data_IF_631567096680
#
_entry.id   IF_631567096680
#
_cell.length_a   1.000
_cell.length_b   1.000
_cell.length_c   1.000
_cell.angle_alpha   90.00
_cell.angle_beta   90.00
_cell.angle_gamma   90.00
#
_symmetry.space_group_name_H-M   'P 1'
#
loop_
_entity.id
_entity.type
_entity.pdbx_description
1 polymer ?
#
# COMPACT_ATOMS: atom_id res chain seq x y z
N UNK A 1 13.95 -4.35 2.26
CA UNK A 1 14.06 -3.62 3.47
C UNK A 1 12.48 -3.54 3.87
N UNK A 2 12.52 -3.71 5.50
CA UNK A 2 11.35 -4.49 6.24
C UNK A 2 11.42 -3.42 7.14
N UNK A 3 9.82 -2.27 7.00
CA UNK A 3 9.73 -1.38 7.59
C UNK A 3 8.80 -1.84 8.68
N UNK A 4 8.28 -0.85 9.74
CA UNK A 4 7.68 -1.22 11.17
C UNK A 4 6.23 -1.37 10.70
N UNK A 5 5.82 -2.31 11.38
CA UNK A 5 4.13 -2.36 10.97
C UNK A 5 3.15 -1.26 12.04
N UNK A 6 2.43 -0.76 10.90
CA UNK A 6 1.32 0.31 11.56
C UNK A 6 0.35 -0.10 11.76
N UNK A 7 -0.78 -0.10 13.09
CA UNK A 7 -1.57 -0.17 13.13
C UNK A 7 -2.91 0.85 12.40
N UNK A 8 -3.87 0.18 11.96
CA UNK A 8 -5.28 0.86 11.44
C UNK A 8 -6.20 0.69 12.91
N UNK A 9 -6.76 2.02 13.02
CA UNK A 9 -7.43 2.62 14.17
C UNK A 9 -9.16 2.22 13.14
N UNK A 10 -9.75 1.53 13.32
CA UNK A 10 -11.54 1.32 13.39
C UNK A 10 -12.44 2.71 12.77
N UNK A 11 -11.98 3.97 13.26
CA UNK A 11 -12.11 5.05 13.87
C UNK A 11 -11.36 5.47 12.77
N UNK A 12 -10.50 5.61 12.25
CA UNK A 12 -9.74 6.41 11.08
C UNK A 12 -10.94 6.04 9.72
N UNK A 13 -11.63 5.52 9.65
CA UNK A 13 -12.28 4.78 8.28
C UNK A 13 -13.66 5.01 8.64
N UNK A 14 -14.64 6.24 7.82
CA UNK A 14 -15.68 6.44 7.70
C UNK A 14 -16.45 4.78 7.40
N UNK A 15 -18.09 4.75 8.15
CA UNK A 15 -18.71 3.54 7.70
C UNK A 15 -19.21 3.41 6.38
N UNK A 16 -19.35 5.06 6.38
CA UNK A 16 -20.03 5.21 4.86
C UNK A 16 -19.14 5.04 3.30
N UNK A 17 -17.84 4.73 3.69
CA UNK A 17 -16.98 4.57 2.76
C UNK A 17 -17.35 3.67 1.81
N UNK A 18 -17.10 3.90 0.23
CA UNK A 18 -17.99 3.49 -0.84
C UNK A 18 -16.65 3.34 -1.81
N UNK A 19 -15.62 3.99 -1.97
CA UNK A 19 -14.50 3.58 -2.83
C UNK A 19 -13.26 4.40 -1.96
N UNK A 20 -11.64 3.40 -2.18
CA UNK A 20 -10.44 3.90 -1.98
C UNK A 20 -9.79 4.31 -3.30
N UNK A 21 -8.68 4.92 -2.96
CA UNK A 21 -7.50 5.04 -4.10
C UNK A 21 -6.29 5.09 -3.65
N UNK A 22 -5.78 4.21 -3.95
CA UNK A 22 -4.05 4.56 -3.17
C UNK A 22 -3.67 5.12 -4.15
N UNK A 23 -2.87 6.49 -4.15
CA UNK A 23 -1.63 7.08 -4.45
C UNK A 23 -0.47 6.68 -3.90
N UNK A 24 0.24 6.28 -5.54
CA UNK A 24 1.85 6.38 -5.23
C UNK A 24 2.72 7.13 -5.62
N UNK A 25 3.20 8.16 -5.15
CA UNK A 25 3.78 9.46 -5.65
C UNK A 25 5.45 8.34 -5.51
N UNK A 26 6.39 8.90 -6.83
CA UNK A 26 7.04 7.82 -6.65
C UNK A 26 8.31 9.19 -6.91
N UNK A 27 9.66 9.03 -6.29
CA UNK A 27 10.78 9.70 -6.74
C UNK A 27 11.87 8.92 -6.23
N UNK A 28 12.74 8.15 -7.87
CA UNK A 28 13.63 6.95 -7.42
C UNK A 28 14.76 7.47 -7.98
N UNK A 29 15.79 7.96 -7.56
CA UNK A 29 16.86 8.22 -8.40
C UNK A 29 18.04 6.73 -8.62
N UNK A 30 17.60 5.58 -8.05
CA UNK A 30 18.53 4.26 -8.32
C UNK A 30 18.28 4.34 -9.65
N UNK A 31 19.74 3.56 -10.46
CA UNK A 31 19.38 3.09 -11.92
C UNK A 31 18.88 1.66 -11.51
N UNK A 32 17.94 1.29 -11.32
CA UNK A 32 17.41 0.45 -10.19
C UNK A 32 16.17 -0.10 -10.04
N UNK A 33 15.35 -1.19 -10.23
CA UNK A 33 13.91 -0.98 -9.98
C UNK A 33 13.86 -0.90 -8.27
N UNK A 34 12.54 -1.05 -8.00
CA UNK A 34 12.26 -1.74 -6.37
C UNK A 34 10.57 -2.36 -7.10
N UNK A 35 10.20 -3.39 -6.10
CA UNK A 35 8.85 -3.83 -6.40
C UNK A 35 8.35 -3.37 -4.00
N UNK A 36 7.48 -2.31 -4.02
CA UNK A 36 6.92 -2.25 -2.81
C UNK A 36 5.18 -2.55 -2.56
N UNK A 37 5.39 -4.02 -1.51
CA UNK A 37 4.51 -4.51 -1.34
C UNK A 37 3.82 -3.81 -0.15
N UNK A 38 2.58 -3.85 0.29
CA UNK A 38 2.14 -3.42 1.28
C UNK A 38 0.96 -4.66 1.25
N UNK A 39 0.98 -5.49 2.84
CA UNK A 39 0.67 -6.09 3.60
C UNK A 39 -0.56 -5.66 4.62
N UNK A 40 -1.72 -6.62 4.45
CA UNK A 40 -2.55 -6.04 5.89
C UNK A 40 -2.71 -7.33 6.45
N UNK A 41 -3.61 -7.29 8.07
CA UNK A 41 -3.34 -8.78 8.44
C UNK A 41 -4.47 -8.37 9.84
N UNK A 42 -5.21 -9.10 10.06
CA UNK A 42 -5.67 -8.54 11.41
C UNK A 42 -5.18 -8.39 12.39
N UNK A 43 -4.30 -9.35 12.66
CA UNK A 43 -2.68 -9.64 13.73
C UNK A 43 -1.33 -9.27 13.33
N UNK A 44 -0.71 -8.81 13.48
CA UNK A 44 0.85 -8.24 13.50
C UNK A 44 1.41 -9.08 13.52
N UNK A 45 1.42 -10.15 14.57
CA UNK A 45 1.92 -11.53 14.45
C UNK A 45 1.80 -12.29 13.19
N UNK A 46 0.72 -12.20 12.63
CA UNK A 46 0.58 -13.01 10.96
C UNK A 46 1.57 -12.03 9.95
N UNK A 47 1.76 -11.14 9.76
CA UNK A 47 2.53 -10.31 9.11
C UNK A 47 4.23 -11.09 9.22
N UNK A 48 4.54 -11.28 9.75
CA UNK A 48 6.00 -11.87 10.01
C UNK A 48 6.24 -13.27 9.56
N UNK A 49 5.07 -14.38 9.56
CA UNK A 49 4.60 -15.38 8.85
C UNK A 49 5.03 -15.37 7.41
N UNK A 50 5.85 -15.81 6.97
CA UNK A 50 5.63 -15.99 5.47
C UNK A 50 4.23 -16.70 4.73
N UNK A 51 3.43 -16.48 3.68
CA UNK A 51 2.78 -17.03 3.45
C UNK A 51 1.66 -17.27 3.97
N UNK A 52 1.06 -16.44 5.26
CA UNK A 52 0.22 -16.91 6.34
C UNK A 52 -1.07 -16.61 5.52
N UNK A 53 -2.16 -17.57 5.51
CA UNK A 53 -3.25 -17.12 4.83
C UNK A 53 -4.41 -15.98 5.03
N UNK A 54 -4.14 -15.51 6.56
CA UNK A 54 -5.05 -14.05 7.17
C UNK A 54 -4.10 -13.14 6.72
N UNK A 55 -3.42 -12.80 5.88
CA UNK A 55 -2.51 -11.87 5.12
C UNK A 55 -2.83 -11.66 3.65
N UNK A 56 -3.39 -10.39 3.76
CA UNK A 56 -3.81 -9.81 2.32
C UNK A 56 -2.76 -8.81 2.01
N UNK A 57 -2.82 -8.54 0.58
CA UNK A 57 -1.86 -8.22 -0.43
C UNK A 57 -2.88 -6.83 -0.32
N UNK A 58 -2.55 -5.11 0.06
CA UNK A 58 -3.20 -4.20 0.05
C UNK A 58 -2.66 -3.52 -1.47
N UNK A 59 -1.72 -3.59 -1.70
CA UNK A 59 -0.96 -2.92 -2.87
C UNK A 59 0.26 -3.73 -3.42
N UNK A 60 0.34 -3.97 -4.58
CA UNK A 60 1.65 -3.72 -5.43
C UNK A 60 2.01 -2.85 -5.95
N UNK A 61 3.23 -1.97 -5.78
CA UNK A 61 3.68 -1.26 -7.03
C UNK A 61 5.26 -1.44 -7.31
N UNK A 62 5.30 -1.45 -8.77
CA UNK A 62 6.29 -1.57 -9.50
C UNK A 62 6.88 0.38 -9.49
N UNK A 63 8.30 -0.24 -9.07
CA UNK A 63 9.05 1.25 -9.10
C UNK A 63 10.13 0.79 -10.27
N UNK A 64 10.20 1.45 -11.55
CA UNK A 64 11.09 1.51 -12.33
C UNK A 64 12.95 2.16 -12.02
N UNK A 65 13.41 1.73 -12.36
CA UNK A 65 14.87 2.40 -12.79
C UNK A 65 14.42 4.30 -13.18
N UNK A 66 15.10 5.26 -11.76
CA UNK A 66 14.90 6.19 -12.57
C UNK A 66 12.96 6.91 -12.85
N UNK A 67 12.50 6.30 -12.02
CA UNK A 67 10.97 6.60 -12.13
C UNK A 67 10.34 7.78 -10.93
N UNK A 68 9.57 8.64 -11.88
CA UNK A 68 9.13 10.13 -11.35
C UNK A 68 7.77 10.15 -10.88
N UNK A 69 6.94 8.72 -11.13
CA UNK A 69 5.65 8.24 -11.64
C UNK A 69 4.82 8.93 -10.30
N UNK A 70 3.70 9.12 -10.44
CA UNK A 70 2.34 9.25 -9.86
C UNK A 70 1.56 7.82 -10.23
N UNK A 71 1.68 6.77 -9.53
CA UNK A 71 0.69 5.54 -9.49
C UNK A 71 -0.59 5.80 -8.72
N UNK A 72 -1.71 5.06 -9.36
CA UNK A 72 -3.15 5.40 -8.96
C UNK A 72 -3.70 4.07 -8.67
N UNK A 73 -4.31 3.67 -7.48
CA UNK A 73 -4.36 1.80 -7.60
C UNK A 73 -6.05 2.10 -7.32
N UNK A 74 -6.56 1.53 -7.88
CA UNK A 74 -8.12 1.73 -7.13
C UNK A 74 -8.60 0.25 -6.11
N UNK A 75 -8.89 0.72 -5.22
CA UNK A 75 -8.89 -0.65 -3.59
C UNK A 75 -10.04 -1.57 -4.13
N UNK A 76 -9.79 -3.16 -4.05
CA UNK A 76 -11.11 -3.52 -4.14
C UNK A 76 -11.75 -3.52 -3.00
N UNK A 77 -13.35 -4.09 -3.55
CA UNK A 77 -14.11 -3.94 -1.65
C UNK A 77 -13.25 -5.02 -0.86
N UNK A 78 -12.94 -5.75 -1.29
CA UNK A 78 -12.25 -6.98 0.22
C UNK A 78 -11.03 -5.98 0.85
N UNK A 79 -10.85 -5.24 0.24
CA UNK A 79 -9.40 -4.46 1.09
C UNK A 79 -9.97 -3.22 1.35
N UNK A 80 -11.22 -2.61 1.42
CA UNK A 80 -12.07 -1.44 1.79
C UNK A 80 -12.66 -1.93 3.19
N UNK A 81 -13.31 -3.92 2.61
CA UNK A 81 -13.96 -4.05 4.25
C UNK A 81 -12.43 -4.28 5.36
N UNK A 82 -11.54 -4.97 4.91
CA UNK A 82 -10.42 -4.75 6.06
C UNK A 82 -10.14 -3.56 6.43
N UNK A 83 -10.03 -2.67 5.58
CA UNK A 83 -9.86 -1.31 6.52
C UNK A 83 -10.90 -0.60 7.10
N UNK A 84 -12.04 -1.10 7.18
CA UNK A 84 -13.52 -0.53 7.73
C UNK A 84 -13.06 -1.45 9.26
N UNK A 85 -12.36 -2.91 9.05
CA UNK A 85 -12.34 -3.72 10.48
C UNK A 85 -11.31 -3.63 11.28
N UNK A 86 -10.47 -2.49 10.46
CA UNK A 86 -8.99 -1.97 10.97
C UNK A 86 -8.07 -3.01 11.41
N UNK A 87 -6.78 -3.39 11.95
CA UNK A 87 -5.63 -4.60 11.99
C UNK A 87 -4.51 -3.59 12.04
N UNK A 88 -4.45 -4.49 11.42
CA UNK A 88 -2.21 -4.02 10.79
C UNK A 88 -1.71 -4.27 9.73
N UNK A 89 -1.12 -3.09 9.11
CA UNK A 89 -0.58 -2.94 8.11
C UNK A 89 1.31 -2.91 8.05
N UNK A 90 1.90 -3.19 7.13
CA UNK A 90 3.30 -3.65 6.82
C UNK A 90 3.77 -3.14 5.13
N UNK A 91 4.59 -2.56 5.09
CA UNK A 91 5.12 -2.16 3.97
C UNK A 91 6.73 -3.39 3.30
N UNK A 92 6.88 -3.69 2.66
CA UNK A 92 7.81 -4.24 2.47
C UNK A 92 8.48 -4.06 1.58
N UNK A 93 9.57 -3.87 1.07
CA UNK A 93 10.37 -2.99 -0.25
C UNK A 93 10.98 -4.38 -0.86
N UNK A 94 11.39 -4.54 -2.21
CA UNK A 94 12.46 -5.59 -2.61
C UNK A 94 13.10 -4.81 -4.01
N UNK A 95 14.17 -4.73 -3.52
CA UNK A 95 14.91 -3.95 -4.81
C UNK A 95 15.46 -4.97 -5.73
N UNK A 96 14.86 -4.27 -6.99
CA UNK A 96 15.50 -5.23 -8.25
C UNK A 96 16.37 -5.14 -8.77
N UNK A 97 17.48 -5.98 -9.39
CA UNK A 97 18.46 -6.10 -10.24
C UNK A 97 18.09 -4.75 -11.36
N UNK A 98 18.91 -4.49 -12.42
CA UNK A 98 18.99 -3.85 -13.63
C UNK A 98 18.39 -4.42 -14.58
N UNK A 99 17.38 -4.15 -15.09
CA UNK A 99 17.19 -5.11 -16.47
C UNK A 99 18.06 -5.44 -16.98
N UNK A 100 18.91 -4.71 -17.82
CA UNK A 100 19.61 -5.06 -18.48
C UNK A 100 20.56 -5.64 -18.18
N UNK A 101 20.95 -6.54 -16.98
CA UNK A 101 21.80 -7.23 -16.45
C UNK A 101 23.01 -6.71 -15.96
N UNK A 102 23.27 -5.22 -16.10
CA UNK A 102 24.58 -4.52 -15.88
C UNK A 102 24.86 -4.64 -14.08
N UNK A 103 25.85 -4.57 -13.75
CA UNK A 103 26.37 -4.56 -12.12
C UNK A 103 25.22 -3.19 -11.31
N UNK A 104 24.62 -3.24 -10.17
CA UNK A 104 23.99 -2.64 -9.48
C UNK A 104 24.96 -1.78 -8.57
N UNK A 105 25.25 -1.12 -8.76
CA UNK A 105 25.87 0.37 -7.94
C UNK A 105 25.26 1.25 -7.02
N UNK A 106 25.39 1.01 -6.07
CA UNK A 106 24.59 2.23 -5.27
C UNK A 106 25.35 3.17 -4.72
N UNK A 107 25.26 4.31 -4.90
CA UNK A 107 25.81 5.09 -4.41
C UNK A 107 25.43 6.03 -3.08
N UNK A 108 26.20 6.57 -2.32
CA UNK A 108 25.80 7.10 -0.99
C UNK A 108 24.57 8.42 -1.10
N UNK A 109 24.41 8.87 -2.24
CA UNK A 109 23.78 10.23 -2.86
C UNK A 109 22.60 9.09 -3.58
N UNK A 110 22.73 8.42 -3.80
CA UNK A 110 21.20 8.07 -4.24
C UNK A 110 20.25 7.64 -3.13
N UNK A 111 18.80 7.90 -4.03
CA UNK A 111 17.52 7.77 -2.54
C UNK A 111 16.56 7.03 -3.51
N UNK A 112 15.89 6.65 -2.69
CA UNK A 112 14.37 5.86 -3.47
C UNK A 112 13.47 7.13 -2.61
N UNK A 113 12.39 7.63 -2.92
CA UNK A 113 11.15 8.34 -1.73
C UNK A 113 9.97 7.86 -2.54
N UNK A 114 9.28 7.07 -1.63
CA UNK A 114 7.63 6.67 -2.21
C UNK A 114 7.01 6.95 -1.56
N UNK A 115 5.67 8.69 -1.63
CA UNK A 115 4.89 8.46 -0.60
C UNK A 115 3.29 7.62 -1.24
N UNK A 116 3.10 7.23 0.01
CA UNK A 116 1.82 6.14 -0.11
C UNK A 116 0.37 7.02 0.57
N UNK A 117 -0.83 7.58 -0.21
CA UNK A 117 -1.71 8.02 0.57
C UNK A 117 -2.93 7.63 -0.08
N UNK A 118 -3.88 7.23 0.51
CA UNK A 118 -5.31 7.33 0.29
C UNK A 118 -6.30 8.38 0.26
N UNK A 119 -6.57 8.51 -0.40
CA UNK A 119 -7.95 8.78 -1.10
C UNK A 119 -9.23 8.39 -0.99
N UNK A 120 -10.27 8.79 -0.11
CA UNK A 120 -11.25 7.91 0.17
C UNK A 120 -13.08 8.80 -0.58
N UNK A 121 -14.00 7.99 -0.61
CA UNK A 121 -14.98 8.85 -0.91
C UNK A 121 -15.98 8.01 -0.10
N UNK A 122 -16.63 9.26 0.62
CA UNK A 122 -17.96 8.63 1.47
C UNK A 122 -19.41 8.90 0.88
N UNK A 123 -20.74 8.40 0.61
CA UNK A 123 -21.72 9.47 0.71
C UNK A 123 -22.44 9.71 2.05
N UNK A 124 -22.42 11.04 2.47
CA UNK A 124 -23.31 11.42 3.50
C UNK A 124 -24.48 11.85 3.15
N UNK A 125 -25.43 10.98 3.79
CA UNK A 125 -27.11 11.59 3.99
C UNK A 125 -27.72 9.96 2.53
N UNK A 126 -26.99 8.89 3.56
CA UNK A 126 -27.71 7.73 3.01
C UNK A 126 -28.67 6.94 3.60
N UNK A 127 -29.50 7.35 5.02
CA UNK A 127 -30.47 6.92 6.03
C UNK A 127 -31.62 7.76 6.45
N UNK A 128 -32.83 7.72 5.29
CA UNK A 128 -33.76 7.81 6.14
C UNK A 128 -35.06 7.80 4.56
N UNK A 129 -34.84 6.80 3.61
CA UNK A 129 -35.87 6.34 2.70
C UNK A 129 -35.99 5.04 3.09
N UNK A 130 -36.36 4.26 3.98
CA UNK A 130 -37.43 2.73 3.72
C UNK A 130 -38.47 2.59 5.65
N UNK A 131 -39.14 3.55 5.84
CA UNK A 131 -39.60 3.34 6.70
C UNK A 131 -41.10 3.84 5.74
N UNK A 132 -41.86 3.54 5.13
CA UNK A 132 -43.20 3.77 4.81
C UNK A 132 -44.10 2.43 3.51
#
# INVERSE_FOLDING_TARGET
VELDVEEIDETDIPKEFKSAVLNAKVDNLFKFGAEVTVLGSPDSNFLKIPDHPDVIEIARLEVGAADTSLQILELGEDIIQFLKDGGYMKTDVWLKGPEDGSTSRLLTTDSMTVWLYGTFKALIGAEDEEEN
#
